data_IF_400444473807
#
_entry.id   IF_400444473807
#
_cell.length_a   1.000
_cell.length_b   1.000
_cell.length_c   1.000
_cell.angle_alpha   90.00
_cell.angle_beta   90.00
_cell.angle_gamma   90.00
#
_symmetry.space_group_name_H-M   'P 1'
#
loop_
_entity.id
_entity.type
_entity.pdbx_description
1 polymer ?
#
# COMPACT_ATOMS: atom_id res chain seq x y z
N UNK A 1 -47.44 10.81 22.79
CA UNK A 1 -48.03 11.86 21.77
C UNK A 1 -47.04 12.70 21.86
N UNK A 2 -46.47 13.59 20.87
CA UNK A 2 -46.78 13.17 19.10
C UNK A 2 -45.67 13.43 18.43
N UNK A 3 -45.25 12.69 17.46
CA UNK A 3 -44.05 12.38 16.67
C UNK A 3 -43.89 13.52 15.67
N UNK A 4 -43.38 14.03 15.13
CA UNK A 4 -43.07 14.87 13.97
C UNK A 4 -42.26 14.49 12.74
N UNK A 5 -42.77 13.58 12.35
CA UNK A 5 -41.85 12.75 10.76
C UNK A 5 -41.87 13.90 10.15
N UNK A 6 -40.71 14.30 9.34
CA UNK A 6 -40.53 15.19 8.20
C UNK A 6 -40.49 14.39 6.81
N UNK A 7 -41.46 14.13 6.03
CA UNK A 7 -41.02 13.06 4.75
C UNK A 7 -40.62 14.15 3.87
N UNK A 8 -39.65 14.02 3.26
CA UNK A 8 -39.34 14.69 2.18
C UNK A 8 -39.73 14.23 0.78
N UNK A 9 -40.69 15.05 -0.11
CA UNK A 9 -41.24 14.87 -1.59
C UNK A 9 -39.75 14.98 -2.74
N UNK A 10 -39.57 13.83 -3.00
CA UNK A 10 -38.42 13.71 -4.34
C UNK A 10 -39.83 14.18 -5.84
N UNK A 11 -39.47 15.35 -6.17
CA UNK A 11 -40.10 15.99 -7.23
C UNK A 11 -39.05 15.49 -8.44
N UNK A 12 -39.12 14.13 -9.51
CA UNK A 12 -38.43 14.19 -10.52
C UNK A 12 -38.85 15.10 -11.68
N UNK A 13 -38.16 15.61 -12.27
CA UNK A 13 -38.18 16.51 -13.32
C UNK A 13 -37.85 16.02 -14.61
N UNK A 14 -38.70 15.32 -15.55
CA UNK A 14 -38.52 14.84 -16.68
C UNK A 14 -37.87 16.22 -17.82
N UNK A 15 -36.65 15.41 -18.27
CA UNK A 15 -36.34 16.55 -19.33
C UNK A 15 -36.47 15.33 -20.69
N UNK A 16 -37.04 15.82 -21.85
CA UNK A 16 -37.23 15.13 -23.16
C UNK A 16 -35.70 15.29 -23.61
N UNK A 17 -35.06 14.31 -24.45
CA UNK A 17 -34.46 13.99 -25.42
C UNK A 17 -35.38 14.32 -26.72
N UNK A 18 -35.35 15.35 -27.27
CA UNK A 18 -35.27 15.42 -28.83
C UNK A 18 -34.35 14.71 -29.75
N UNK A 19 -34.99 13.39 -30.13
CA UNK A 19 -34.29 12.99 -31.77
C UNK A 19 -34.64 13.26 -33.15
N UNK A 20 -33.34 14.12 -33.94
CA UNK A 20 -33.26 14.16 -34.89
C UNK A 20 -32.99 13.40 -36.04
N UNK A 21 -34.16 12.55 -36.37
CA UNK A 21 -34.13 11.49 -37.77
C UNK A 21 -33.03 11.80 -39.07
N UNK A 22 -32.65 10.79 -39.28
CA UNK A 22 -31.62 10.83 -40.46
C UNK A 22 -31.49 9.15 -41.43
N UNK A 23 -31.81 8.79 -41.89
CA UNK A 23 -32.28 7.72 -42.54
C UNK A 23 -31.34 7.62 -43.67
N UNK A 24 -31.16 5.73 -43.44
CA UNK A 24 -30.78 5.09 -44.36
C UNK A 24 -30.97 3.39 -44.26
N UNK A 25 -31.69 2.64 -44.50
CA UNK A 25 -32.37 1.53 -44.41
C UNK A 25 -30.83 0.40 -44.85
N UNK A 26 -30.23 -0.63 -44.23
CA UNK A 26 -30.34 -1.73 -44.81
C UNK A 26 -30.17 -3.05 -43.47
N UNK A 27 -31.76 -3.86 -44.02
CA UNK A 27 -31.84 -5.20 -43.28
C UNK A 27 -30.79 -6.18 -44.00
N UNK A 28 -30.23 -6.63 -42.87
CA UNK A 28 -29.72 -8.16 -43.30
C UNK A 28 -30.01 -8.85 -42.21
N UNK A 29 -30.95 -10.08 -42.11
CA UNK A 29 -31.32 -11.04 -41.22
C UNK A 29 -29.77 -12.17 -40.94
N UNK A 30 -29.84 -12.67 -39.92
CA UNK A 30 -28.67 -13.53 -39.18
C UNK A 30 -29.50 -14.62 -38.68
N UNK A 31 -29.89 -15.87 -39.24
CA UNK A 31 -30.26 -16.67 -39.17
C UNK A 31 -29.58 -17.84 -37.72
N UNK A 32 -29.80 -18.42 -36.85
CA UNK A 32 -29.13 -19.26 -35.83
C UNK A 32 -28.66 -20.23 -36.89
N UNK A 33 -27.73 -21.00 -36.48
CA UNK A 33 -27.04 -22.42 -36.24
C UNK A 33 -25.92 -22.58 -35.40
N UNK A 34 -26.45 -23.29 -34.48
CA UNK A 34 -26.23 -24.36 -33.64
C UNK A 34 -25.09 -24.88 -33.91
N UNK A 35 -24.19 -25.16 -33.58
CA UNK A 35 -23.58 -26.87 -34.01
C UNK A 35 -22.30 -26.97 -32.76
N UNK A 36 -22.84 -28.03 -32.37
CA UNK A 36 -21.67 -28.61 -31.18
C UNK A 36 -20.54 -29.16 -31.89
N UNK A 37 -19.22 -28.88 -31.20
CA UNK A 37 -18.68 -29.54 -30.81
C UNK A 37 -17.46 -29.98 -29.69
N UNK A 38 -17.21 -30.97 -29.98
CA UNK A 38 -16.87 -32.31 -29.54
C UNK A 38 -15.17 -31.94 -28.52
N UNK A 39 -15.21 -32.45 -27.26
CA UNK A 39 -13.74 -32.16 -26.77
C UNK A 39 -13.09 -33.62 -26.88
N UNK A 40 -11.91 -33.37 -27.07
CA UNK A 40 -10.95 -34.19 -27.39
C UNK A 40 -10.36 -34.44 -25.85
N UNK A 41 -10.37 -35.95 -25.02
CA UNK A 41 -9.90 -36.35 -24.04
C UNK A 41 -8.63 -36.64 -24.39
N UNK A 42 -7.45 -36.26 -23.34
CA UNK A 42 -5.88 -36.04 -23.20
C UNK A 42 -5.79 -37.56 -21.79
N UNK A 43 -5.43 -38.72 -22.23
CA UNK A 43 -5.05 -39.35 -21.18
C UNK A 43 -3.57 -39.42 -21.53
N UNK A 44 -2.62 -39.61 -20.55
CA UNK A 44 -1.19 -40.42 -20.72
C UNK A 44 -0.31 -39.62 -19.57
N UNK A 45 -0.11 -39.74 -18.58
CA UNK A 45 0.78 -39.51 -17.65
C UNK A 45 1.65 -41.01 -17.16
N UNK A 46 2.77 -40.95 -17.30
CA UNK A 46 3.45 -42.31 -17.09
C UNK A 46 4.48 -42.00 -15.72
N UNK A 47 4.38 -42.39 -14.61
CA UNK A 47 4.83 -42.34 -13.79
C UNK A 47 6.54 -42.87 -13.66
N UNK A 48 7.52 -42.44 -13.92
CA UNK A 48 8.94 -42.89 -13.10
C UNK A 48 9.20 -42.43 -12.21
N UNK A 49 9.26 -43.92 -10.82
CA UNK A 49 9.66 -43.84 -9.65
C UNK A 49 10.88 -44.38 -9.70
N UNK A 50 11.74 -43.38 -9.17
CA UNK A 50 13.33 -44.01 -8.63
C UNK A 50 13.12 -43.94 -6.85
N UNK A 51 13.71 -45.17 -6.40
CA UNK A 51 13.90 -45.75 -4.82
C UNK A 51 15.35 -45.40 -4.24
N UNK A 52 15.57 -45.05 -3.11
CA UNK A 52 16.64 -45.84 -2.43
C UNK A 52 18.00 -44.71 -2.69
N UNK A 53 19.27 -44.23 -1.56
CA UNK A 53 19.60 -45.59 -0.31
C UNK A 53 20.57 -44.13 0.08
N UNK A 54 20.23 -44.08 1.72
CA UNK A 54 20.44 -44.66 2.90
C UNK A 54 22.28 -45.04 3.12
N UNK A 55 22.54 -44.61 4.35
CA UNK A 55 23.94 -44.90 4.82
C UNK A 55 25.22 -44.25 4.65
N UNK A 56 25.81 -43.73 5.57
CA UNK A 56 26.13 -44.10 7.17
C UNK A 56 27.44 -43.43 7.24
N UNK A 57 27.34 -42.93 8.43
CA UNK A 57 28.54 -43.12 10.05
C UNK A 57 30.21 -42.93 9.63
N UNK A 58 31.45 -42.64 10.04
CA UNK A 58 32.02 -42.85 11.09
C UNK A 58 33.23 -41.79 11.70
N UNK A 59 33.40 -41.38 12.81
CA UNK A 59 34.96 -41.41 13.83
C UNK A 59 35.68 -40.75 13.58
N UNK A 60 37.15 -40.18 14.31
CA UNK A 60 36.67 -40.18 15.77
C UNK A 60 38.69 -39.29 15.70
N UNK A 61 38.50 -38.53 16.68
CA UNK A 61 40.16 -38.88 17.54
C UNK A 61 40.58 -37.37 17.27
N UNK A 62 41.15 -37.04 18.43
CA UNK A 62 41.50 -36.97 19.94
C UNK A 62 42.61 -35.96 20.55
N UNK A 63 42.69 -35.85 21.68
CA UNK A 63 43.08 -35.09 22.80
C UNK A 63 44.16 -33.99 22.82
N UNK A 64 44.58 -33.41 23.72
CA UNK A 64 46.03 -32.78 24.13
C UNK A 64 45.43 -31.46 25.19
N UNK A 65 45.73 -31.69 26.38
CA UNK A 65 45.72 -31.00 27.65
C UNK A 65 46.49 -29.45 27.97
N UNK A 66 46.13 -28.06 28.22
CA UNK A 66 46.70 -27.74 29.20
C UNK A 66 46.03 -26.70 30.15
N UNK A 67 45.99 -26.30 31.12
CA UNK A 67 45.45 -25.07 31.66
C UNK A 67 46.47 -23.94 31.72
N UNK A 68 46.05 -22.37 31.85
CA UNK A 68 46.09 -21.32 33.15
C UNK A 68 46.00 -20.20 33.20
N UNK A 69 44.67 -19.48 33.25
CA UNK A 69 44.52 -18.06 34.30
C UNK A 69 45.01 -16.99 33.75
N UNK A 70 43.67 -16.28 33.76
CA UNK A 70 43.30 -15.13 32.90
C UNK A 70 44.02 -13.78 32.66
N UNK A 71 43.73 -13.20 31.23
CA UNK A 71 44.28 -11.40 31.53
C UNK A 71 43.19 -10.85 30.35
N UNK A 72 42.81 -9.77 31.03
CA UNK A 72 41.85 -8.21 30.52
C UNK A 72 40.92 -8.84 29.10
N UNK A 73 39.55 -8.53 29.98
CA UNK A 73 38.54 -8.17 29.45
C UNK A 73 38.82 -6.92 29.35
N UNK A 74 38.79 -6.31 28.14
CA UNK A 74 38.87 -4.86 27.63
C UNK A 74 38.05 -4.55 26.10
N UNK A 75 37.67 -3.81 26.35
CA UNK A 75 36.98 -3.17 24.74
C UNK A 75 36.19 -3.69 24.19
N UNK A 76 34.96 -4.91 24.30
CA UNK A 76 33.69 -4.95 23.44
C UNK A 76 32.54 -4.79 23.76
N UNK A 77 32.42 -4.33 25.14
CA UNK A 77 31.43 -3.51 25.71
C UNK A 77 31.13 -2.20 25.06
N UNK A 78 32.20 -1.58 24.68
CA UNK A 78 31.74 -0.15 23.69
C UNK A 78 31.22 -0.05 22.36
N UNK A 79 31.36 -1.36 21.62
CA UNK A 79 30.76 -1.19 20.57
C UNK A 79 29.49 -1.97 20.36
N UNK A 80 29.28 -2.92 21.00
CA UNK A 80 28.15 -3.31 21.28
C UNK A 80 26.72 -2.21 22.37
N UNK A 81 27.61 -1.64 23.17
CA UNK A 81 26.49 -0.30 23.70
C UNK A 81 26.26 0.83 23.18
N UNK A 82 27.24 1.01 21.95
CA UNK A 82 27.09 2.00 20.99
C UNK A 82 26.45 1.39 20.21
N UNK A 83 26.07 0.37 19.68
CA UNK A 83 25.51 -0.49 18.45
C UNK A 83 23.68 -0.72 19.20
N UNK A 84 23.64 -1.12 20.16
CA UNK A 84 22.44 -0.87 21.13
C UNK A 84 21.47 0.65 21.57
N UNK A 85 22.51 1.49 21.59
CA UNK A 85 22.36 3.00 21.48
C UNK A 85 21.41 3.80 19.94
N UNK A 86 22.29 3.27 19.01
CA UNK A 86 22.35 3.42 18.02
C UNK A 86 20.45 2.92 17.89
N UNK A 87 20.53 1.50 17.68
CA UNK A 87 19.34 0.90 17.07
C UNK A 87 18.44 1.56 18.10
N UNK A 88 18.58 1.53 19.83
CA UNK A 88 17.14 2.21 20.07
C UNK A 88 16.99 3.82 19.83
N UNK A 89 17.91 4.64 19.30
CA UNK A 89 17.46 5.65 18.90
C UNK A 89 16.87 5.59 17.95
N UNK A 90 17.07 5.12 16.97
CA UNK A 90 16.40 4.68 15.58
C UNK A 90 15.05 4.10 15.26
N UNK A 91 15.22 3.06 16.12
CA UNK A 91 13.56 2.79 16.29
C UNK A 91 12.41 3.65 17.00
N UNK A 92 13.08 4.41 18.03
CA UNK A 92 12.50 5.33 18.46
C UNK A 92 12.22 6.58 17.59
N UNK A 93 12.88 7.10 16.74
CA UNK A 93 12.54 8.00 15.89
C UNK A 93 11.92 7.20 14.67
N UNK A 94 11.68 6.50 14.15
CA UNK A 94 10.74 5.43 13.39
C UNK A 94 9.68 5.85 14.00
N UNK A 95 8.98 5.06 15.48
CA UNK A 95 7.90 5.28 16.18
C UNK A 95 7.24 6.05 16.03
N UNK A 96 8.45 7.41 16.18
CA UNK A 96 7.98 9.04 16.44
C UNK A 96 7.68 9.40 14.86
N UNK A 97 7.99 8.90 14.14
CA UNK A 97 7.98 9.30 12.45
C UNK A 97 6.13 8.66 12.21
N UNK A 98 6.20 7.10 12.39
CA UNK A 98 4.83 6.55 12.21
C UNK A 98 3.98 7.47 13.58
N UNK A 99 4.20 7.80 14.02
CA UNK A 99 2.88 8.87 15.57
C UNK A 99 2.76 9.89 14.40
N UNK A 100 3.67 10.79 13.99
CA UNK A 100 3.47 11.79 13.32
C UNK A 100 2.42 11.95 12.28
N UNK A 101 2.36 10.44 11.05
CA UNK A 101 1.00 10.44 9.90
C UNK A 101 0.04 9.97 11.08
N UNK A 102 0.06 9.22 12.08
CA UNK A 102 -1.60 8.63 12.62
C UNK A 102 -1.81 10.65 12.90
N UNK A 103 -1.17 11.18 13.80
CA UNK A 103 -1.55 12.08 14.89
C UNK A 103 -1.75 13.93 13.44
N UNK A 104 -1.24 13.89 12.14
CA UNK A 104 -1.30 14.52 11.06
C UNK A 104 -2.62 13.86 10.34
N UNK A 105 -2.88 13.12 10.27
CA UNK A 105 -4.22 12.23 9.89
C UNK A 105 -5.46 12.78 10.80
N UNK A 106 -5.10 12.60 12.72
CA UNK A 106 -6.57 12.77 13.22
C UNK A 106 -6.44 14.22 13.02
N UNK A 107 -5.61 14.84 13.07
CA UNK A 107 -5.82 16.22 13.56
C UNK A 107 -6.22 16.18 12.22
N UNK A 108 -5.92 17.09 10.83
CA UNK A 108 -6.98 17.17 9.52
C UNK A 108 -8.60 16.98 9.44
N UNK A 109 -8.63 15.38 9.95
CA UNK A 109 -10.00 15.09 9.93
C UNK A 109 -10.73 15.78 11.16
N UNK A 110 -10.08 15.88 12.50
CA UNK A 110 -10.73 16.26 13.71
C UNK A 110 -11.23 18.46 13.21
N UNK A 111 -10.12 18.84 12.31
CA UNK A 111 -10.31 20.22 12.23
C UNK A 111 -11.70 20.13 10.81
N UNK A 112 -11.54 19.18 10.23
CA UNK A 112 -12.54 19.16 8.80
C UNK A 112 -13.70 18.79 9.65
N UNK A 113 -14.23 18.17 11.00
CA UNK A 113 -15.19 17.58 11.03
C UNK A 113 -15.50 16.16 10.39
N UNK A 114 -14.84 15.68 9.67
CA UNK A 114 -14.69 15.07 8.36
C UNK A 114 -14.16 14.20 7.95
N UNK A 115 -13.88 13.21 7.61
CA UNK A 115 -12.35 11.91 7.12
C UNK A 115 -13.10 10.72 7.53
N UNK A 116 -11.68 9.62 7.42
CA UNK A 116 -11.56 8.41 7.99
C UNK A 116 -10.09 8.74 8.22
N UNK A 117 -10.16 8.47 9.85
CA UNK A 117 -9.17 8.05 10.55
C UNK A 117 -8.70 6.88 10.86
N UNK A 118 -9.54 5.73 10.69
CA UNK A 118 -8.96 4.51 11.30
C UNK A 118 -8.36 3.76 10.06
N UNK A 119 -8.00 3.84 9.20
CA UNK A 119 -6.93 3.62 8.26
C UNK A 119 -6.39 4.08 8.40
N UNK A 120 -5.77 5.43 8.25
CA UNK A 120 -4.21 6.17 8.47
C UNK A 120 -3.64 5.43 9.98
N UNK A 121 -4.15 5.54 10.92
CA UNK A 121 -4.37 5.30 11.95
C UNK A 121 -3.28 4.04 11.81
N UNK A 122 -4.01 2.85 11.12
CA UNK A 122 -3.24 1.36 11.24
C UNK A 122 -2.54 0.93 10.01
N UNK A 123 -2.31 1.79 9.01
CA UNK A 123 -1.88 1.43 7.81
C UNK A 123 -0.45 2.97 8.15
N UNK A 124 -0.48 3.36 8.94
CA UNK A 124 1.30 4.46 9.07
C UNK A 124 2.37 3.53 9.28
N UNK A 125 2.31 2.48 9.58
CA UNK A 125 3.35 1.51 9.60
C UNK A 125 4.45 1.48 8.51
N UNK A 126 3.00 0.64 7.55
CA UNK A 126 3.58 0.66 6.43
C UNK A 126 3.52 2.13 5.25
N UNK A 127 2.80 2.84 5.40
CA UNK A 127 2.81 4.08 4.50
C UNK A 127 4.16 4.33 5.01
N UNK A 128 5.08 4.53 6.15
CA UNK A 128 5.89 5.20 6.77
C UNK A 128 7.41 3.95 6.17
N UNK A 129 7.50 2.89 6.13
CA UNK A 129 8.54 2.02 5.80
C UNK A 129 8.41 2.15 3.51
N UNK A 130 7.25 2.10 3.46
CA UNK A 130 6.96 2.23 1.48
C UNK A 130 7.48 3.61 1.15
N UNK A 131 7.21 4.92 1.82
CA UNK A 131 8.00 5.84 1.56
C UNK A 131 9.20 6.77 2.04
N UNK A 132 9.35 6.26 3.19
CA UNK A 132 10.86 6.50 3.61
C UNK A 132 12.00 5.67 2.80
N UNK A 133 11.89 4.24 3.36
CA UNK A 133 12.71 3.76 2.64
C UNK A 133 12.99 2.49 1.46
N UNK A 134 11.64 2.24 0.77
CA UNK A 134 11.20 1.74 -0.31
C UNK A 134 11.35 2.06 -1.63
N UNK A 135 10.35 3.29 -1.95
CA UNK A 135 9.91 3.78 -2.84
C UNK A 135 11.02 4.72 -3.39
N UNK A 136 11.59 5.15 -5.16
CA UNK A 136 12.53 5.60 -5.37
C UNK A 136 10.93 6.89 -6.34
N UNK A 137 11.18 8.01 -5.53
CA UNK A 137 10.21 9.17 -6.51
C UNK A 137 11.31 10.42 -5.90
N UNK A 138 11.11 11.58 -6.76
CA UNK A 138 11.59 13.26 -6.16
C UNK A 138 10.19 13.76 -5.77
N UNK A 139 10.09 14.43 -4.58
CA UNK A 139 9.53 15.09 -4.34
C UNK A 139 8.93 16.54 -4.84
N UNK A 140 10.52 16.92 -5.36
CA UNK A 140 10.44 18.12 -6.50
C UNK A 140 10.13 18.52 -7.83
N UNK A 141 10.02 16.60 -7.91
CA UNK A 141 9.73 16.60 -9.81
C UNK A 141 8.65 15.31 -9.64
N UNK A 142 7.73 16.22 -8.90
CA UNK A 142 6.60 14.95 -9.07
C UNK A 142 6.51 14.42 -10.07
N UNK A 143 6.44 14.84 -11.43
CA UNK A 143 6.22 14.17 -12.92
C UNK A 143 7.59 13.22 -13.53
N UNK A 144 8.54 13.10 -12.77
CA UNK A 144 10.06 12.35 -12.66
C UNK A 144 9.57 10.73 -13.44
N UNK A 145 9.60 10.63 -14.65
CA UNK A 145 8.86 9.41 -15.39
C UNK A 145 9.21 8.34 -15.09
N UNK A 146 10.51 8.10 -14.39
CA UNK A 146 10.93 6.67 -13.98
C UNK A 146 10.69 6.24 -12.55
N UNK A 147 10.07 7.11 -11.62
CA UNK A 147 9.73 7.48 -10.16
C UNK A 147 8.95 6.03 -10.30
N UNK A 148 9.09 5.40 -8.96
CA UNK A 148 7.92 4.26 -8.83
C UNK A 148 6.84 4.97 -7.85
N UNK A 149 5.73 3.64 -8.79
CA UNK A 149 3.81 4.49 -8.21
C UNK A 149 3.56 4.39 -7.60
N UNK A 150 3.02 4.69 -6.85
CA UNK A 150 1.80 4.39 -5.37
C UNK A 150 0.47 4.85 -5.85
N UNK A 151 -0.54 4.33 -5.25
CA UNK A 151 -1.73 4.19 -5.69
C UNK A 151 -2.63 4.13 -4.21
N UNK A 152 -3.46 4.67 -3.62
CA UNK A 152 -4.01 4.33 -2.50
C UNK A 152 -5.67 3.95 -2.76
N UNK A 153 -5.76 2.77 -3.18
CA UNK A 153 -7.10 2.29 -3.88
C UNK A 153 -7.73 2.45 -2.54
N UNK A 154 -7.91 2.18 -1.28
CA UNK A 154 -8.70 2.57 0.07
C UNK A 154 -8.71 4.12 -0.35
N UNK A 155 -9.02 4.80 -0.96
CA UNK A 155 -9.24 6.24 -1.01
C UNK A 155 -9.70 7.44 0.38
N UNK A 156 -10.50 6.17 0.63
CA UNK A 156 -11.02 7.69 1.75
C UNK A 156 -9.69 7.68 2.73
N UNK A 157 -9.10 7.09 3.24
CA UNK A 157 -7.51 7.13 4.10
C UNK A 157 -6.49 8.01 3.33
N UNK A 158 -7.21 9.12 2.63
CA UNK A 158 -6.34 9.82 1.63
C UNK A 158 -5.75 10.65 2.76
N UNK A 159 -5.88 10.89 4.21
CA UNK A 159 -5.12 11.39 4.95
C UNK A 159 -3.93 10.90 5.01
N UNK A 160 -3.23 9.17 4.79
CA UNK A 160 -2.23 8.59 5.18
C UNK A 160 -1.38 9.21 4.12
N UNK A 161 -1.81 9.27 2.92
CA UNK A 161 -1.09 9.89 1.98
C UNK A 161 -0.66 10.90 1.64
N UNK A 162 -1.63 11.92 2.52
CA UNK A 162 -1.13 13.65 2.38
C UNK A 162 -0.11 13.84 3.45
N UNK A 163 -0.50 12.84 4.40
CA UNK A 163 0.54 13.29 5.74
C UNK A 163 1.92 12.57 5.19
N UNK A 164 2.05 11.95 4.42
CA UNK A 164 3.47 10.61 3.27
C UNK A 164 3.73 12.15 2.73
N UNK A 165 2.90 12.55 1.38
CA UNK A 165 3.50 13.67 0.63
C UNK A 165 3.90 14.82 1.41
N UNK A 166 3.01 15.41 2.29
CA UNK A 166 3.25 16.49 3.44
C UNK A 166 4.78 16.14 3.98
N UNK A 167 5.62 14.84 4.52
CA UNK A 167 6.74 14.52 5.09
C UNK A 167 7.74 14.47 4.13
N UNK A 168 7.72 14.03 3.16
CA UNK A 168 7.91 13.79 2.39
C UNK A 168 8.65 14.82 1.07
N UNK A 169 8.54 15.88 1.98
CA UNK A 169 8.53 17.55 1.07
C UNK A 169 8.18 17.64 -0.60
N UNK A 170 6.65 16.96 -0.57
CA UNK A 170 5.86 17.50 -1.73
C UNK A 170 5.60 19.23 -1.74
N UNK A 171 5.55 20.27 -2.59
CA UNK A 171 4.99 21.27 -2.73
C UNK A 171 3.67 21.23 -2.59
N UNK A 172 3.00 20.42 -2.98
CA UNK A 172 1.42 20.38 -3.64
C UNK A 172 0.83 20.21 -1.99
N UNK A 173 1.70 19.57 -1.02
CA UNK A 173 0.83 19.59 0.49
C UNK A 173 1.79 19.86 1.71
N UNK A 174 1.53 21.45 1.81
CA UNK A 174 2.00 21.95 2.84
C UNK A 174 1.46 21.61 4.14
N UNK A 175 1.82 21.88 5.50
CA UNK A 175 0.75 22.25 6.63
C UNK A 175 -0.30 23.27 6.36
N UNK A 176 -0.21 23.99 6.07
CA UNK A 176 -1.63 24.95 5.45
C UNK A 176 -2.58 24.06 4.58
N UNK A 177 -2.31 23.33 3.78
CA UNK A 177 -3.10 22.28 2.92
C UNK A 177 -3.55 21.19 3.56
N UNK A 178 -2.49 20.72 4.64
CA UNK A 178 -3.22 19.34 5.66
C UNK A 178 -4.07 20.13 6.27
N UNK A 179 -3.99 21.35 7.17
CA UNK A 179 -5.24 22.34 8.11
C UNK A 179 -6.32 22.87 7.57
N UNK A 180 -6.70 22.52 5.39
CA UNK A 180 -7.71 23.31 4.86
C UNK A 180 -8.38 21.58 4.40
N UNK A 181 -8.05 20.25 5.05
CA UNK A 181 -8.56 19.24 4.71
C UNK A 181 -9.97 19.21 4.17
N UNK A 182 -10.43 19.10 3.02
CA UNK A 182 -11.81 18.80 3.23
C UNK A 182 -12.51 20.02 2.55
N UNK A 183 -11.88 21.41 2.70
CA UNK A 183 -12.29 22.96 2.38
C UNK A 183 -12.38 22.64 1.13
N UNK A 184 -13.24 23.82 1.02
CA UNK A 184 -13.19 24.32 -0.56
C UNK A 184 -12.28 24.96 -1.52
N UNK A 185 -11.82 24.67 -2.50
CA UNK A 185 -11.10 24.26 -3.39
C UNK A 185 -9.35 24.88 -2.55
N UNK A 186 -9.00 23.50 -1.60
CA UNK A 186 -8.03 22.49 -1.01
C UNK A 186 -7.69 22.06 -2.28
N UNK A 187 -5.68 21.40 -1.75
CA UNK A 187 -5.07 20.71 -2.48
C UNK A 187 -5.33 19.30 -2.00
N UNK A 188 -6.45 19.06 -0.83
CA UNK A 188 -6.50 18.13 0.03
C UNK A 188 -8.05 17.40 0.21
N UNK A 189 -8.59 17.02 -1.20
CA UNK A 189 -9.86 16.66 -1.21
C UNK A 189 -10.11 15.44 -0.48
N UNK A 190 -11.28 15.08 -0.12
CA UNK A 190 -12.33 14.09 0.68
C UNK A 190 -11.33 12.92 0.29
N UNK A 191 -11.01 12.48 -0.68
CA UNK A 191 -10.53 11.53 -1.65
C UNK A 191 -9.52 12.27 -2.54
N UNK A 192 -8.09 10.99 -2.81
CA UNK A 192 -7.25 11.66 -3.80
C UNK A 192 -7.58 12.08 -5.17
N UNK A 193 -7.33 13.13 -5.28
CA UNK A 193 -7.81 13.55 -6.77
C UNK A 193 -6.42 13.73 -8.03
N UNK A 194 -6.04 13.52 -8.46
CA UNK A 194 -4.51 13.62 -9.70
C UNK A 194 -4.53 15.12 -10.19
N UNK A 195 -5.86 15.77 -10.63
CA UNK A 195 -5.84 16.50 -10.99
C UNK A 195 -6.07 17.44 -10.07
N UNK A 196 -5.79 17.77 -8.82
CA UNK A 196 -5.90 18.40 -7.94
C UNK A 196 -4.37 18.50 -6.87
N UNK A 197 -4.26 17.34 -6.72
CA UNK A 197 -3.38 16.93 -5.35
C UNK A 197 -1.82 16.53 -6.71
N UNK A 198 -0.60 17.29 -6.84
CA UNK A 198 0.76 16.54 -7.19
C UNK A 198 1.11 15.32 -6.42
N UNK A 199 1.80 14.75 -7.15
CA UNK A 199 1.89 13.39 -6.00
C UNK A 199 1.17 12.18 -5.94
N UNK A 200 -0.29 12.86 -6.14
CA UNK A 200 -1.29 11.67 -5.99
C UNK A 200 -1.42 11.21 -7.96
N UNK A 201 -1.15 9.66 -8.07
CA UNK A 201 -0.89 9.18 -9.19
C UNK A 201 -2.05 8.91 -10.30
N UNK A 202 -3.49 8.64 -9.55
CA UNK A 202 -4.81 8.60 -9.86
C UNK A 202 -5.86 8.84 -8.76
N UNK A 203 -6.82 9.24 -9.65
CA UNK A 203 -8.25 9.35 -8.48
C UNK A 203 -8.85 8.23 -8.14
N UNK A 204 -8.95 8.00 -6.73
CA UNK A 204 -9.93 6.90 -6.36
C UNK A 204 -10.63 7.30 -5.14
N UNK A 205 -11.20 6.60 -4.56
CA UNK A 205 -12.50 6.82 -3.97
C UNK A 205 -14.04 5.74 -4.24
N UNK A 206 -13.99 5.91 -5.63
CA UNK A 206 -14.90 4.39 -5.96
C UNK A 206 -13.76 3.48 -5.57
N UNK A 207 -14.25 2.32 -4.90
CA UNK A 207 -13.67 0.69 -4.44
C UNK A 207 -13.35 -0.07 -5.49
N UNK A 208 -11.51 -0.56 -5.65
CA UNK A 208 -11.63 -1.50 -6.28
C UNK A 208 -10.85 -0.77 -7.64
N UNK A 209 -11.18 0.47 -8.12
CA UNK A 209 -10.40 0.83 -9.40
C UNK A 209 -9.40 1.16 -8.88
N UNK A 210 -8.67 1.79 -7.65
CA UNK A 210 -7.45 2.00 -7.48
C UNK A 210 -6.32 0.67 -7.97
N UNK A 211 -6.71 -0.26 -7.39
CA UNK A 211 -6.08 -1.50 -7.60
C UNK A 211 -5.82 -2.25 -9.16
N UNK A 212 -7.13 -1.72 -9.48
CA UNK A 212 -7.27 -1.64 -11.17
C UNK A 212 -6.22 -1.06 -12.17
N UNK A 213 -6.08 0.64 -11.47
CA UNK A 213 -5.38 1.54 -12.27
C UNK A 213 -3.82 1.01 -12.30
N UNK A 214 -3.55 -0.14 -10.83
CA UNK A 214 -2.14 -0.16 -10.41
C UNK A 214 -2.12 -1.27 -11.29
N UNK A 215 -2.93 -2.18 -12.09
CA UNK A 215 -2.77 -3.20 -12.98
C UNK A 215 -2.29 -2.77 -14.24
N UNK A 216 -2.70 -1.04 -14.74
CA UNK A 216 -2.61 -0.78 -16.13
C UNK A 216 -1.16 -0.27 -16.51
N UNK A 217 -0.84 0.60 -15.07
CA UNK A 217 0.56 1.28 -14.72
C UNK A 217 1.46 0.00 -15.06
N UNK A 218 1.40 -0.86 -14.20
CA UNK A 218 2.77 -1.69 -13.85
C UNK A 218 2.56 -2.40 -15.48
N UNK A 219 1.57 -2.89 -16.26
CA UNK A 219 1.17 -2.83 -17.78
C UNK A 219 2.21 -2.30 -18.33
N UNK A 220 1.86 -0.77 -18.24
CA UNK A 220 2.88 0.04 -18.78
C UNK A 220 3.82 0.52 -18.87
N UNK A 221 4.48 0.02 -17.61
CA UNK A 221 6.04 -0.01 -17.34
C UNK A 221 6.70 -1.11 -18.25
N UNK A 222 5.84 -2.19 -17.53
CA UNK A 222 6.29 -3.65 -18.20
C UNK A 222 6.52 -3.27 -19.96
N UNK A 223 5.35 -3.18 -20.70
CA UNK A 223 5.71 -3.00 -21.78
C UNK A 223 6.79 -2.34 -22.47
N UNK A 224 6.61 -0.40 -21.71
CA UNK A 224 7.82 0.29 -22.07
C UNK A 224 8.93 0.00 -21.79
N UNK A 225 9.26 -0.90 -20.53
CA UNK A 225 10.49 -1.43 -20.21
C UNK A 225 11.25 -2.70 -21.02
N UNK A 226 10.36 -3.32 -21.95
CA UNK A 226 10.45 -4.74 -23.19
C UNK A 226 10.69 -3.96 -24.11
N UNK A 227 10.09 -2.76 -24.53
CA UNK A 227 9.96 -1.83 -26.06
C UNK A 227 11.37 -0.75 -26.24
N UNK A 228 12.02 -0.14 -24.88
CA UNK A 228 12.66 0.59 -25.13
C UNK A 228 14.13 0.31 -24.83
N UNK A 229 14.07 -0.69 -23.87
CA UNK A 229 15.19 -0.84 -22.86
C UNK A 229 16.30 -1.81 -23.78
N UNK A 230 17.88 -1.58 -23.45
CA UNK A 230 18.63 -2.29 -24.11
C UNK A 230 19.54 -3.07 -23.54
N UNK A 231 20.27 -4.21 -23.77
CA UNK A 231 21.17 -4.78 -23.44
C UNK A 231 22.07 -3.94 -21.82
N UNK A 232 22.48 -2.85 -22.31
CA UNK A 232 23.58 -1.75 -22.04
C UNK A 232 22.85 -0.75 -21.59
N UNK A 233 21.53 -0.61 -21.11
CA UNK A 233 20.53 0.72 -21.18
C UNK A 233 19.14 0.70 -20.52
N UNK A 234 19.21 -0.05 -19.17
CA UNK A 234 17.78 -0.06 -18.43
C UNK A 234 16.70 1.46 -18.24
N UNK A 235 16.23 2.05 -19.19
CA UNK A 235 16.14 3.15 -18.86
C UNK A 235 14.35 3.45 -18.43
N UNK A 236 13.72 2.36 -18.34
CA UNK A 236 12.42 2.42 -17.98
C UNK A 236 12.24 0.88 -16.62
N UNK A 237 12.77 1.62 -15.47
CA UNK A 237 12.95 0.71 -14.36
C UNK A 237 11.92 0.79 -13.26
N UNK A 238 10.80 0.81 -12.98
CA UNK A 238 10.13 1.00 -11.52
C UNK A 238 8.82 0.16 -11.07
N UNK A 239 8.40 0.67 -9.67
CA UNK A 239 7.55 -0.68 -8.81
C UNK A 239 6.43 0.32 -9.02
N UNK A 240 5.03 -0.68 -9.23
CA UNK A 240 3.85 0.05 -8.67
C UNK A 240 3.59 -0.41 -7.60
N UNK A 241 3.55 0.74 -6.42
CA UNK A 241 2.46 -0.20 -5.28
C UNK A 241 1.80 0.39 -5.04
N UNK A 242 0.70 -0.44 -4.12
CA UNK A 242 -1.15 0.15 -4.18
C UNK A 242 -1.42 -0.48 -2.89
N UNK A 243 -2.08 0.25 -2.03
CA UNK A 243 -2.27 0.30 -0.75
C UNK A 243 -4.23 -0.30 -0.77
N UNK A 244 -4.22 -1.19 -0.40
CA UNK A 244 -6.59 -1.58 -1.19
C UNK A 244 -6.76 -1.79 0.66
N UNK A 245 -7.50 -2.26 1.23
CA UNK A 245 -8.79 -2.58 2.28
C UNK A 245 -9.30 -3.77 1.82
N UNK A 246 -10.64 -4.43 2.52
CA UNK A 246 -11.73 -5.64 2.46
C UNK A 246 -12.48 -4.99 1.44
N UNK A 247 -12.94 -3.66 1.49
CA UNK A 247 -14.08 -2.41 0.20
C UNK A 247 -13.09 -3.24 -1.27
N UNK A 248 -11.86 -3.01 -1.18
CA UNK A 248 -11.52 -2.80 -2.48
C UNK A 248 -11.40 -4.26 -2.86
N UNK A 249 -11.30 -5.66 -2.27
CA UNK A 249 -11.26 -6.88 -2.17
C UNK A 249 -12.74 -7.62 -2.80
N UNK A 250 -13.59 -6.93 -1.83
CA UNK A 250 -14.90 -7.33 -2.30
C UNK A 250 -15.65 -6.93 -3.60
N UNK A 251 -14.85 -6.22 -4.11
CA UNK A 251 -15.14 -5.66 -5.68
C UNK A 251 -15.07 -6.44 -6.72
N UNK A 252 -15.71 -6.80 -8.02
CA UNK A 252 -15.59 -7.44 -9.06
C UNK A 252 -14.34 -7.20 -9.67
N UNK A 253 -14.67 -5.93 -9.83
CA UNK A 253 -13.25 -5.11 -10.89
C UNK A 253 -12.35 -5.40 -10.14
N UNK A 254 -11.57 -5.26 -8.93
CA UNK A 254 -10.78 -5.64 -8.15
C UNK A 254 -10.13 -7.21 -8.56
N UNK A 255 -11.07 -8.03 -8.60
CA UNK A 255 -10.68 -9.55 -9.54
C UNK A 255 -10.64 -9.69 -10.74
N UNK A 256 -11.32 -9.17 -11.32
CA UNK A 256 -10.79 -9.23 -12.75
C UNK A 256 -9.10 -8.70 -13.08
N UNK A 257 -9.20 -7.34 -12.51
CA UNK A 257 -7.87 -7.04 -12.77
C UNK A 257 -6.68 -7.45 -12.14
N UNK A 258 -7.04 -8.26 -11.02
CA UNK A 258 -5.77 -9.32 -10.06
C UNK A 258 -5.97 -10.60 -11.17
N UNK A 259 -6.91 -11.05 -11.87
CA UNK A 259 -6.32 -12.07 -12.63
C UNK A 259 -5.95 -11.69 -14.25
N UNK A 260 -6.12 -10.90 -14.31
CA UNK A 260 -5.01 -10.33 -16.00
C UNK A 260 -3.64 -9.92 -15.22
N UNK A 261 -3.27 -9.10 -13.83
CA UNK A 261 -1.72 -9.17 -13.35
C UNK A 261 -1.14 -10.30 -13.16
N UNK A 262 -1.87 -11.26 -12.86
CA UNK A 262 -1.28 -12.57 -12.54
C UNK A 262 -0.82 -13.61 -13.87
N UNK A 263 -1.91 -13.29 -15.13
CA UNK A 263 -1.80 -13.61 -15.82
C UNK A 263 -0.64 -13.53 -16.99
N UNK A 264 -0.28 -11.43 -17.07
CA UNK A 264 0.98 -10.83 -17.40
C UNK A 264 1.77 -11.36 -16.47
N UNK A 265 1.97 -11.78 -15.37
CA UNK A 265 3.26 -11.97 -14.76
C UNK A 265 3.70 -10.50 -14.25
N UNK A 266 3.10 -9.41 -13.82
CA UNK A 266 3.24 -8.04 -13.55
C UNK A 266 4.28 -8.18 -12.29
N UNK A 267 5.28 -8.85 -11.77
CA UNK A 267 6.44 -8.61 -10.92
C UNK A 267 6.96 -7.42 -10.23
N UNK A 268 6.44 -6.60 -10.72
CA UNK A 268 6.84 -5.01 -10.58
C UNK A 268 5.27 -4.72 -9.52
N UNK A 269 4.78 -4.97 -10.16
CA UNK A 269 3.14 -4.68 -9.05
C UNK A 269 3.37 -5.60 -7.38
N UNK A 270 3.20 -4.89 -6.61
CA UNK A 270 3.27 -4.99 -5.14
C UNK A 270 2.02 -4.14 -4.27
N UNK A 271 1.22 -5.48 -3.93
CA UNK A 271 -0.09 -4.88 -3.22
C UNK A 271 0.00 -4.76 -1.72
N UNK A 272 -0.42 -3.95 -0.93
CA UNK A 272 -0.25 -4.15 0.63
C UNK A 272 -2.24 -4.71 0.59
N UNK A 273 -2.38 -5.62 1.29
CA UNK A 273 -3.68 -5.43 1.91
C UNK A 273 -3.87 -5.01 3.45
N UNK A 274 -4.54 -3.97 3.72
CA UNK A 274 -4.64 -4.01 4.79
C UNK A 274 -6.14 -4.70 5.65
N UNK A 275 -5.46 -5.93 6.15
CA UNK A 275 -6.46 -7.00 6.68
C UNK A 275 -6.71 -6.31 8.04
N UNK A 276 -7.56 -5.45 8.09
CA UNK A 276 -8.33 -4.90 9.29
C UNK A 276 -9.39 -5.67 9.97
N UNK A 277 -10.10 -6.46 9.47
CA UNK A 277 -11.26 -7.34 9.45
C UNK A 277 -12.42 -6.04 10.16
N UNK A 278 -12.62 -4.95 10.06
CA UNK A 278 -13.47 -4.18 9.95
C UNK A 278 -13.73 -3.27 8.10
N UNK A 279 -15.21 -3.60 8.30
CA UNK A 279 -15.96 -2.44 7.09
C UNK A 279 -16.68 -1.49 7.68
N UNK A 280 -17.44 -0.90 6.94
CA UNK A 280 -18.41 0.48 7.28
C UNK A 280 -19.50 -0.34 8.15
N UNK A 281 -20.23 -1.09 7.75
CA UNK A 281 -21.43 -1.40 8.40
C UNK A 281 -20.62 -2.77 9.60
N UNK A 282 -19.32 -2.94 10.21
CA UNK A 282 -19.17 -3.50 10.79
C UNK A 282 -18.01 -4.21 10.59
N UNK A 283 -17.64 -5.80 11.72
CA UNK A 283 -16.77 -7.09 11.26
C UNK A 283 -16.56 -7.06 10.15
N UNK A 284 -15.85 -7.96 9.07
CA UNK A 284 -16.03 -8.47 8.01
C UNK A 284 -16.87 -9.63 7.89
N UNK A 285 -16.62 -10.66 9.08
CA UNK A 285 -17.40 -11.59 9.19
C UNK A 285 -18.65 -11.68 8.65
N UNK A 286 -19.79 -10.44 9.01
CA UNK A 286 -21.23 -10.64 8.12
C UNK A 286 -20.84 -10.89 6.79
N UNK A 287 -19.89 -10.20 6.08
CA UNK A 287 -20.33 -10.33 4.78
C UNK A 287 -19.28 -10.91 4.08
N UNK A 288 -17.51 -11.31 4.36
CA UNK A 288 -16.85 -11.25 4.05
C UNK A 288 -15.94 -12.29 4.65
N UNK A 289 -15.92 -13.70 4.27
CA UNK A 289 -15.28 -14.90 5.14
C UNK A 289 -14.66 -16.00 4.13
N UNK A 290 -13.76 -15.38 2.92
CA UNK A 290 -13.44 -16.07 1.86
C UNK A 290 -12.48 -15.96 2.50
N UNK A 291 -11.09 -16.79 1.61
CA UNK A 291 -9.77 -17.17 1.95
C UNK A 291 -9.28 -15.71 0.42
N UNK A 292 -8.96 -14.66 0.96
CA UNK A 292 -8.04 -13.82 -0.06
C UNK A 292 -6.80 -14.68 -0.58
N UNK A 293 -6.04 -14.91 0.30
CA UNK A 293 -4.76 -15.70 0.04
C UNK A 293 -4.93 -16.77 -0.74
N UNK A 294 -6.07 -17.68 -0.87
CA UNK A 294 -6.31 -18.81 -1.82
C UNK A 294 -6.40 -17.92 -3.22
N UNK A 295 -7.58 -17.44 -3.20
CA UNK A 295 -8.02 -16.74 -4.57
C UNK A 295 -6.86 -16.09 -4.79
N UNK A 296 -5.91 -14.99 -4.52
CA UNK A 296 -5.06 -14.60 -5.32
C UNK A 296 -3.53 -15.59 -5.56
N UNK A 297 -3.48 -16.47 -4.81
CA UNK A 297 -2.77 -17.83 -5.38
C UNK A 297 -3.16 -18.58 -6.85
N UNK A 298 -4.39 -18.52 -6.61
CA UNK A 298 -5.08 -19.18 -7.88
C UNK A 298 -4.95 -18.54 -9.30
N UNK A 299 -5.10 -16.92 -9.15
CA UNK A 299 -4.48 -15.66 -9.88
C UNK A 299 -3.66 -15.56 -10.11
N UNK A 300 -2.53 -16.34 -9.63
CA UNK A 300 -0.52 -16.47 -10.16
C UNK A 300 -0.22 -15.50 -9.38
N UNK A 301 -0.87 -15.36 -8.35
CA UNK A 301 -0.07 -14.11 -7.77
C UNK A 301 0.94 -14.97 -6.30
N UNK A 302 2.06 -14.14 -6.27
CA UNK A 302 2.84 -14.44 -4.66
C UNK A 302 2.14 -13.94 -3.76
N UNK A 303 1.91 -14.45 -2.64
CA UNK A 303 1.51 -14.35 -1.26
C UNK A 303 2.23 -14.18 -0.10
N UNK A 304 2.26 -13.13 0.26
CA UNK A 304 3.22 -13.12 1.71
C UNK A 304 1.76 -12.69 2.69
N UNK A 305 2.37 -13.15 4.12
CA UNK A 305 1.11 -12.48 5.31
C UNK A 305 2.05 -12.24 6.16
N UNK A 306 2.34 -10.82 6.76
CA UNK A 306 2.62 -9.75 7.83
C UNK A 306 1.64 -10.07 8.94
N UNK A 307 1.58 -10.61 9.68
CA UNK A 307 0.90 -11.25 10.66
C UNK A 307 0.33 -10.02 12.07
N UNK A 308 1.92 -9.14 11.88
CA UNK A 308 1.69 -8.22 12.94
C UNK A 308 2.02 -6.82 12.31
N UNK A 309 1.23 -5.98 11.25
CA UNK A 309 1.18 -4.76 10.93
C UNK A 309 1.68 -3.42 11.68
N UNK A 310 0.95 -3.31 12.72
CA UNK A 310 0.96 -2.68 13.67
C UNK A 310 2.55 -2.09 14.50
N UNK A 311 3.31 -3.25 14.78
CA UNK A 311 4.64 -2.81 15.12
C UNK A 311 5.43 -4.04 14.52
N UNK A 312 5.24 -4.80 13.78
CA UNK A 312 6.40 -5.66 13.14
C UNK A 312 6.94 -5.37 11.95
N UNK A 313 7.65 -3.54 12.15
CA UNK A 313 8.00 -2.88 11.13
C UNK A 313 9.23 -3.97 10.24
N UNK A 314 9.94 -5.02 10.82
CA UNK A 314 10.76 -5.65 10.06
C UNK A 314 10.66 -6.65 9.55
N UNK A 315 9.41 -7.67 9.98
CA UNK A 315 8.07 -8.23 9.12
C UNK A 315 7.59 -7.64 7.93
N UNK A 316 7.25 -6.24 7.84
CA UNK A 316 6.94 -5.17 6.82
C UNK A 316 8.01 -5.19 5.38
N UNK A 317 9.31 -4.91 6.18
CA UNK A 317 11.18 -4.46 5.60
C UNK A 317 10.74 -6.05 4.65
N UNK A 318 10.88 -6.80 5.60
CA UNK A 318 11.27 -8.27 4.59
C UNK A 318 10.54 -8.87 4.02
N UNK A 319 9.17 -8.72 3.97
CA UNK A 319 7.90 -8.98 3.50
C UNK A 319 8.06 -8.30 1.73
N UNK A 320 8.69 -6.99 1.83
CA UNK A 320 8.61 -5.91 0.48
C UNK A 320 10.24 -6.50 -0.09
N UNK A 321 11.06 -6.83 0.46
CA UNK A 321 12.57 -7.60 -0.23
C UNK A 321 12.10 -8.65 -0.57
N UNK A 322 11.12 -9.68 0.04
CA UNK A 322 10.85 -11.18 -0.78
C UNK A 322 10.02 -10.57 -1.98
N UNK A 323 8.74 -9.74 -2.10
CA UNK A 323 8.30 -9.82 -2.88
C UNK A 323 9.07 -8.71 -4.45
N UNK A 324 9.34 -8.23 -4.07
CA UNK A 324 10.98 -7.37 -5.12
C UNK A 324 11.91 -8.34 -5.45
N UNK A 325 12.06 -9.83 -5.00
CA UNK A 325 12.73 -10.73 -5.21
C UNK A 325 11.52 -11.93 -6.03
N UNK A 326 10.66 -11.80 -6.06
CA UNK A 326 9.87 -12.47 -6.94
C UNK A 326 9.57 -11.48 -8.19
N UNK A 327 10.20 -12.23 -9.27
CA UNK A 327 10.19 -11.58 -10.93
C UNK A 327 8.18 -11.79 -11.80
N UNK A 328 8.57 -12.94 -11.58
CA UNK A 328 7.34 -13.45 -12.75
C UNK A 328 6.43 -13.37 -11.76
N UNK A 329 6.01 -13.39 -10.62
CA UNK A 329 4.27 -12.73 -10.55
C UNK A 329 4.15 -11.35 -9.76
N UNK A 330 2.96 -10.96 -9.67
CA UNK A 330 2.76 -9.74 -8.91
C UNK A 330 2.62 -10.03 -7.55
N UNK A 331 2.59 -9.45 -6.47
CA UNK A 331 2.92 -10.21 -5.33
C UNK A 331 1.93 -9.12 -4.36
N UNK A 332 0.96 -9.96 -3.25
CA UNK A 332 0.11 -9.27 -2.60
C UNK A 332 0.46 -9.65 -1.21
N UNK A 333 0.79 -8.81 -0.24
CA UNK A 333 1.44 -8.52 0.92
C UNK A 333 0.13 -8.32 1.83
N UNK A 334 -0.57 -9.63 2.75
CA UNK A 334 -1.49 -9.41 3.23
C UNK A 334 -0.88 -8.30 5.04
N UNK A 335 -1.04 -7.72 5.68
CA UNK A 335 -0.82 -6.50 6.37
C UNK A 335 -1.77 -6.68 7.38
N UNK A 336 -1.87 -7.35 8.68
CA UNK A 336 -3.30 -7.84 9.39
C UNK A 336 -2.28 -6.55 10.35
N UNK A 337 -3.77 -5.61 10.21
CA UNK A 337 -3.29 -4.24 11.60
C UNK A 337 -4.99 -4.06 12.28
N UNK A 338 -4.83 -3.08 13.16
CA UNK A 338 -5.76 -2.70 13.86
C UNK A 338 -6.17 -1.31 13.39
N UNK A 339 -7.64 -1.28 13.04
CA UNK A 339 -7.89 -0.38 12.78
C UNK A 339 -8.18 0.88 13.67
N UNK A 340 -7.68 1.89 13.59
CA UNK A 340 -7.56 3.21 14.45
C UNK A 340 -6.69 2.90 15.52
N UNK A 341 -6.03 2.10 15.40
CA UNK A 341 -4.62 2.08 16.05
C UNK A 341 -4.19 2.94 17.10
N UNK A 342 -4.07 3.13 18.40
CA UNK A 342 -3.50 3.52 19.60
C UNK A 342 -5.00 4.57 19.90
N UNK A 343 -6.22 4.86 19.43
CA UNK A 343 -7.44 5.19 19.75
C UNK A 343 -8.01 3.90 21.37
N UNK A 344 -8.17 4.25 22.55
CA UNK A 344 -8.08 3.44 23.55
C UNK A 344 -9.81 2.62 23.42
N UNK A 345 -10.54 3.56 22.86
CA UNK A 345 -11.88 3.34 23.04
C UNK A 345 -12.59 2.64 21.54
N UNK A 346 -12.20 3.72 20.19
CA UNK A 346 -12.37 2.93 19.10
C UNK A 346 -11.85 2.52 18.36
N UNK A 347 -10.51 1.77 18.68
CA UNK A 347 -10.01 1.12 18.03
C UNK A 347 -10.49 -0.16 17.98
N UNK A 348 -9.94 -1.10 16.74
CA UNK A 348 -10.69 -2.14 16.35
C UNK A 348 -12.46 -2.14 16.08
N UNK A 349 -12.99 -1.40 15.41
CA UNK A 349 -14.39 -0.86 15.58
C UNK A 349 -14.37 -0.15 14.29
N UNK A 350 -15.92 -0.68 13.97
CA UNK A 350 -16.13 0.78 12.59
C UNK A 350 -16.10 1.57 13.00
N UNK A 351 -16.83 2.43 14.43
CA UNK A 351 -16.70 3.49 14.71
C UNK A 351 -15.89 4.81 14.65
N UNK A 352 -14.46 3.36 14.21
CA UNK A 352 -13.24 5.15 14.01
C UNK A 352 -13.37 4.59 11.90
N UNK A 353 -13.65 3.91 11.55
CA UNK A 353 -13.64 4.13 9.84
C UNK A 353 -14.11 5.46 9.35
N UNK A 354 -15.14 5.89 9.54
CA UNK A 354 -15.42 7.57 8.59
C UNK A 354 -15.83 8.50 9.31
N UNK A 355 -15.42 8.20 10.79
CA UNK A 355 -16.15 9.62 11.55
C UNK A 355 -14.76 10.23 12.17
N UNK A 356 -15.05 11.53 12.44
CA UNK A 356 -14.16 12.10 13.36
C UNK A 356 -13.78 11.12 14.75
N UNK A 357 -12.61 11.72 15.71
CA UNK A 357 -12.74 10.33 16.49
C UNK A 357 -13.18 11.33 17.97
N UNK A 358 -13.20 12.78 17.85
CA UNK A 358 -13.83 13.53 18.73
C UNK A 358 -12.45 14.46 20.00
N UNK A 359 -12.63 15.61 20.23
CA UNK A 359 -11.84 15.90 20.92
C UNK A 359 -11.63 14.76 22.11
N UNK A 360 -12.05 14.37 23.28
CA UNK A 360 -12.00 13.81 24.43
C UNK A 360 -11.03 12.11 23.54
N UNK A 361 -11.59 11.59 22.73
CA UNK A 361 -10.79 10.32 22.09
C UNK A 361 -9.57 10.55 21.29
N UNK A 362 -9.54 12.24 20.65
CA UNK A 362 -8.05 12.52 20.33
C UNK A 362 -7.10 12.89 21.50
N UNK A 363 -7.50 13.41 22.61
CA UNK A 363 -6.62 13.68 23.81
C UNK A 363 -6.50 12.45 24.26
N UNK A 364 -7.24 11.14 24.50
CA UNK A 364 -6.82 9.76 24.91
C UNK A 364 -6.09 9.21 24.23
N UNK A 365 -6.21 9.48 22.91
CA UNK A 365 -5.09 8.21 21.70
C UNK A 365 -3.66 9.32 22.04
N UNK A 366 -3.54 10.37 22.24
CA UNK A 366 -2.59 11.04 22.44
C UNK A 366 -1.35 10.79 23.63
N UNK A 367 -2.29 10.48 24.82
CA UNK A 367 -1.84 10.01 26.09
C UNK A 367 -1.37 8.52 25.71
N UNK A 368 -2.31 7.92 25.40
CA UNK A 368 -1.94 6.40 24.67
C UNK A 368 -0.72 6.21 24.11
N UNK A 369 -0.60 6.72 22.76
CA UNK A 369 0.70 7.04 22.19
C UNK A 369 1.59 7.78 22.88
N UNK A 370 1.90 8.50 24.01
CA UNK A 370 2.64 9.26 24.50
C UNK A 370 2.76 10.13 23.07
N UNK A 371 2.43 11.18 23.10
CA UNK A 371 2.10 11.99 22.01
C UNK A 371 1.97 13.84 22.57
N UNK A 372 3.35 14.43 22.91
CA UNK A 372 2.47 15.04 23.77
C UNK A 372 2.70 17.02 23.22
N UNK A 373 2.64 16.26 21.86
CA UNK A 373 2.76 17.77 20.72
C UNK A 373 1.62 18.26 20.79
N UNK A 374 1.44 19.37 20.36
CA UNK A 374 0.04 20.14 19.66
C UNK A 374 -0.49 19.22 18.18
N UNK A 375 -1.77 19.91 17.89
CA UNK A 375 -2.10 19.47 16.91
C UNK A 375 -1.38 19.84 15.47
N UNK A 376 -1.26 19.44 14.42
CA UNK A 376 -0.41 19.54 13.51
C UNK A 376 1.22 19.70 13.09
N UNK A 377 1.73 18.76 14.59
CA UNK A 377 2.96 19.36 14.76
C UNK A 377 4.03 18.30 14.35
N UNK A 378 4.68 18.55 13.58
CA UNK A 378 5.83 17.52 13.09
C UNK A 378 7.35 17.59 14.22
N UNK A 379 7.68 16.70 14.84
CA UNK A 379 9.02 17.08 15.93
C UNK A 379 10.00 17.30 14.66
N UNK A 380 11.24 18.06 14.85
CA UNK A 380 12.45 18.51 15.07
C UNK A 380 13.08 17.56 13.96
N UNK A 381 13.00 16.52 15.23
CA UNK A 381 13.83 14.90 14.38
C UNK A 381 13.37 14.23 13.33
N UNK A 382 12.30 14.36 13.67
CA UNK A 382 11.28 13.54 12.26
C UNK A 382 11.22 14.45 10.96
N UNK A 383 11.22 15.44 11.11
CA UNK A 383 12.01 16.73 9.73
C UNK A 383 13.27 16.40 9.53
N UNK A 384 14.02 16.42 10.12
CA UNK A 384 15.88 16.17 9.97
C UNK A 384 15.84 14.47 9.48
N UNK A 385 15.24 13.38 10.09
CA UNK A 385 15.20 11.77 9.91
C UNK A 385 15.51 11.37 8.66
N UNK A 386 15.27 12.41 7.77
CA UNK A 386 15.80 11.41 6.35
C UNK A 386 14.48 11.14 5.20
N UNK A 387 12.98 11.88 5.41
CA UNK A 387 12.24 11.92 4.12
C UNK A 387 13.59 12.90 2.87
N UNK A 388 14.25 13.26 3.23
CA UNK A 388 15.17 13.80 2.78
C UNK A 388 15.25 12.91 1.10
N UNK A 389 15.31 13.43 0.13
CA UNK A 389 15.76 13.17 -1.62
C UNK A 389 17.47 12.08 -1.37
N UNK A 390 17.26 10.83 -1.35
CA UNK A 390 17.98 9.93 -1.73
C UNK A 390 18.54 10.50 -2.73
N UNK A 391 19.85 11.69 -2.69
CA UNK A 391 20.36 11.57 -4.11
C UNK A 391 20.75 10.59 -4.40
N UNK A 392 19.96 9.96 -6.22
CA UNK A 392 20.64 8.86 -6.54
C UNK A 392 21.87 9.54 -7.46
N UNK A 393 23.04 9.16 -7.07
CA UNK A 393 24.26 9.77 -7.62
C UNK A 393 23.56 9.34 -9.14
N UNK A 394 24.16 10.32 -10.14
CA UNK A 394 24.02 9.97 -11.67
C UNK A 394 25.13 9.19 -12.18
N UNK A 395 25.31 7.92 -11.66
CA UNK A 395 25.94 7.22 -12.33
C UNK A 395 26.66 7.38 -14.10
N UNK A 396 27.72 7.80 -14.30
CA UNK A 396 28.15 7.98 -15.42
C UNK A 396 27.13 7.97 -17.03
N UNK A 397 26.48 9.14 -17.18
CA UNK A 397 26.58 9.30 -18.60
C UNK A 397 27.61 10.28 -19.26
N UNK A 398 28.89 9.34 -18.89
CA UNK A 398 29.86 9.88 -19.59
C UNK A 398 31.28 8.75 -20.29
N UNK A 399 30.11 9.10 -21.95
CA UNK A 399 30.66 8.88 -23.10
C UNK A 399 29.58 8.84 -24.19
N UNK A 400 28.54 9.63 -24.60
CA UNK A 400 28.16 9.70 -25.48
C UNK A 400 28.48 11.05 -26.35
N UNK A 401 29.92 10.93 -26.64
CA UNK A 401 30.48 11.80 -28.13
C UNK A 401 30.19 11.37 -29.31
N UNK A 402 28.97 12.56 -29.83
CA UNK A 402 28.73 12.48 -31.15
C UNK A 402 30.28 12.21 -31.61
N UNK A 403 30.24 11.37 -32.69
CA UNK A 403 31.26 11.17 -33.86
C UNK A 403 30.35 11.08 -35.13
#
# INVERSE_FOLDING_TARGET
MASSSSLHLSQALLARAVYLHGSSSERVSLTTTSTLSSFPSFSGLKTLSSTSSSSSSSNCGGLGVTSRAPRRVGSVVRATAVETLDKTTEASLVEKSINTIRFLSIDAVEKANSGHPGLPMGCAPMGHILYDEVMRYNPKNPSWFNRDRFILSAGHGCMLQYALLHLAGYDSVQEEDLKSFRQWGSRTPGHPENFETYGVEVTTGPLGQGIANAVGLALAEKHLAARFNKPDSEIVDHYTYVILGDGCQMEGISNEACSLAGHWGLGKLIAFYDDNHISIDGDTEIAFTENVDKRFEALGWHVIWVKNGNTGYDEIRAAIKEAKAVKDKPTLIKVTTTIGYGSPNKANSYSVHGSALGAKEVDATRKNLGWPYEPFHVPEDVKKYGWSVKSFSLFSVSKLRFS
#
